data_IF_838111449962
#
_entry.id   IF_838111449962
#
_cell.length_a   1.000
_cell.length_b   1.000
_cell.length_c   1.000
_cell.angle_alpha   90.00
_cell.angle_beta   90.00
_cell.angle_gamma   90.00
#
_symmetry.space_group_name_H-M   'P 1'
#
loop_
_entity.id
_entity.type
_entity.pdbx_description
1 polymer ?
#
# COMPACT_ATOMS: atom_id res chain seq x y z
N UNK A 1 78.02 38.96 -16.94
CA UNK A 1 76.33 39.40 -16.24
C UNK A 1 75.45 38.49 -16.41
N UNK A 2 75.10 37.80 -16.02
CA UNK A 2 73.66 36.77 -16.22
C UNK A 2 72.55 37.11 -15.30
N UNK A 3 71.46 37.61 -16.11
CA UNK A 3 69.90 37.91 -15.35
C UNK A 3 69.21 37.04 -15.39
N UNK A 4 69.16 36.41 -14.64
CA UNK A 4 67.90 35.31 -14.02
C UNK A 4 67.04 36.13 -13.99
N UNK A 5 65.48 35.42 -15.10
CA UNK A 5 64.58 35.63 -15.11
C UNK A 5 63.52 34.87 -14.21
N UNK A 6 63.07 34.82 -13.29
CA UNK A 6 62.37 34.05 -12.61
C UNK A 6 60.71 33.87 -13.33
N UNK A 7 60.44 32.91 -13.72
CA UNK A 7 58.79 32.72 -14.28
C UNK A 7 58.15 32.44 -12.95
N UNK A 8 57.43 32.99 -12.70
CA UNK A 8 56.17 32.80 -11.36
C UNK A 8 55.30 32.24 -12.75
N UNK A 9 54.70 30.80 -12.57
CA UNK A 9 53.51 30.13 -12.71
C UNK A 9 52.79 30.31 -11.44
N UNK A 10 51.13 30.78 -12.25
CA UNK A 10 50.59 31.04 -11.07
C UNK A 10 49.54 29.72 -11.66
N UNK A 11 49.56 29.17 -10.62
CA UNK A 11 48.40 27.62 -10.84
C UNK A 11 46.78 28.53 -10.54
N UNK A 12 46.06 28.64 -11.18
CA UNK A 12 44.74 28.40 -10.91
C UNK A 12 43.81 27.18 -10.89
N UNK A 13 43.95 27.21 -9.41
CA UNK A 13 43.18 25.83 -9.43
C UNK A 13 41.23 26.11 -9.58
N UNK A 14 40.45 25.31 -9.96
CA UNK A 14 39.00 25.64 -10.45
C UNK A 14 38.71 24.57 -9.35
N UNK A 15 38.46 24.88 -8.12
CA UNK A 15 37.35 24.07 -7.53
C UNK A 15 36.09 23.44 -8.32
N UNK A 16 36.04 22.58 -9.04
CA UNK A 16 34.57 22.15 -9.64
C UNK A 16 33.96 21.62 -8.38
N UNK A 17 32.51 23.04 -7.53
CA UNK A 17 32.02 22.57 -6.45
C UNK A 17 30.79 21.45 -6.88
N UNK A 18 30.95 20.40 -7.14
CA UNK A 18 29.85 18.98 -6.96
C UNK A 18 28.62 19.49 -5.89
N UNK A 19 27.76 19.96 -6.24
CA UNK A 19 26.50 19.94 -5.41
C UNK A 19 25.69 18.98 -5.39
N UNK A 20 25.94 18.16 -4.12
CA UNK A 20 25.18 16.58 -4.33
C UNK A 20 23.74 17.26 -4.30
N UNK A 21 23.35 17.00 -5.87
CA UNK A 21 21.86 17.02 -6.02
C UNK A 21 21.03 15.54 -5.38
N UNK A 22 20.23 16.35 -4.62
CA UNK A 22 18.94 15.50 -3.41
C UNK A 22 18.57 14.78 -4.77
N UNK A 23 19.17 13.59 -4.60
CA UNK A 23 18.21 12.58 -5.46
C UNK A 23 17.08 12.41 -4.64
N UNK A 24 15.52 12.98 -4.58
CA UNK A 24 14.15 12.48 -4.32
C UNK A 24 14.39 11.34 -5.14
N UNK A 25 14.57 10.50 -4.24
CA UNK A 25 14.46 8.88 -4.35
C UNK A 25 12.39 8.90 -5.03
N UNK A 26 12.43 8.60 -5.49
CA UNK A 26 11.00 8.40 -6.25
C UNK A 26 10.67 6.78 -4.89
N UNK A 27 9.52 7.10 -4.51
CA UNK A 27 9.01 5.65 -3.29
C UNK A 27 9.00 4.66 -4.25
N UNK A 28 9.61 3.46 -3.91
CA UNK A 28 9.34 2.63 -5.08
C UNK A 28 7.86 1.92 -5.20
N UNK A 29 7.62 2.01 -6.45
CA UNK A 29 6.36 1.71 -7.11
C UNK A 29 6.08 0.06 -6.67
N UNK A 30 5.81 -0.04 -5.29
CA UNK A 30 5.61 -1.48 -4.90
C UNK A 30 4.43 -1.77 -4.41
N UNK A 31 3.53 -2.96 -4.57
CA UNK A 31 2.65 -4.00 -4.19
C UNK A 31 2.15 -3.34 -2.98
N UNK A 32 3.37 -3.29 -1.78
CA UNK A 32 3.20 -2.89 0.06
C UNK A 32 2.86 -1.62 -0.03
N UNK A 33 3.78 -0.77 -0.70
CA UNK A 33 3.30 0.71 -1.09
C UNK A 33 2.11 1.18 -1.03
N UNK A 34 1.86 0.48 -2.39
CA UNK A 34 0.29 0.60 -2.51
C UNK A 34 -0.73 0.60 -1.71
N UNK A 35 -0.58 -0.83 -1.02
CA UNK A 35 -1.74 -1.21 0.23
C UNK A 35 -1.78 -0.42 1.30
N UNK A 36 -0.47 0.31 1.94
CA UNK A 36 0.02 0.89 3.08
C UNK A 36 -0.60 2.18 2.30
N UNK A 37 -0.40 3.30 1.30
CA UNK A 37 -1.10 4.24 1.20
C UNK A 37 -2.43 4.14 0.81
N UNK A 38 -3.42 3.14 -0.03
CA UNK A 38 -4.60 3.10 0.48
C UNK A 38 -5.41 2.90 1.72
N UNK A 39 -4.79 1.89 2.74
CA UNK A 39 -5.03 1.71 4.11
C UNK A 39 -4.79 3.31 5.19
N UNK A 40 -3.85 3.78 4.70
CA UNK A 40 -3.53 5.64 5.31
C UNK A 40 -4.92 6.30 4.59
N UNK A 41 -4.97 6.43 3.50
CA UNK A 41 -6.04 7.09 2.82
C UNK A 41 -7.40 6.92 3.38
N UNK A 42 -7.54 5.50 3.45
CA UNK A 42 -9.06 4.97 3.81
C UNK A 42 -9.19 5.44 5.13
N UNK A 43 -8.70 5.06 5.99
CA UNK A 43 -8.65 4.69 7.23
C UNK A 43 -8.59 6.58 7.73
N UNK A 44 -8.23 7.55 6.77
CA UNK A 44 -7.84 8.50 7.68
C UNK A 44 -9.27 9.32 7.22
N UNK A 45 -10.30 9.18 6.29
CA UNK A 45 -11.57 9.73 5.74
C UNK A 45 -12.29 8.69 6.33
N UNK A 46 -12.08 7.89 7.50
CA UNK A 46 -13.01 7.63 8.65
C UNK A 46 -13.50 5.44 7.89
N UNK A 47 -12.45 5.09 7.05
CA UNK A 47 -12.73 3.72 6.76
C UNK A 47 -14.22 3.64 6.39
N UNK A 48 -15.24 4.25 5.29
CA UNK A 48 -16.54 3.70 5.42
C UNK A 48 -17.09 3.53 3.59
N UNK A 49 -17.87 2.77 3.39
CA UNK A 49 -18.44 3.00 1.95
C UNK A 49 -18.36 4.05 1.59
N UNK A 50 -18.45 5.39 2.39
CA UNK A 50 -18.98 6.45 1.07
C UNK A 50 -17.55 6.82 0.05
N UNK A 51 -16.09 6.29 0.48
CA UNK A 51 -15.12 6.09 -0.10
C UNK A 51 -15.17 5.35 -1.34
N UNK A 52 -16.23 4.74 -1.46
CA UNK A 52 -16.36 4.14 -3.17
C UNK A 52 -16.78 5.17 -4.04
N UNK A 53 -17.26 6.37 -3.50
CA UNK A 53 -18.16 7.26 -4.23
C UNK A 53 -16.77 8.00 -4.83
N UNK A 54 -15.78 8.09 -3.87
CA UNK A 54 -14.57 9.60 -4.47
C UNK A 54 -13.80 9.07 -5.47
N UNK A 55 -13.58 9.39 -6.81
CA UNK A 55 -12.38 8.95 -7.70
C UNK A 55 -11.34 8.71 -7.13
N UNK A 56 -10.82 9.67 -6.11
CA UNK A 56 -9.23 8.93 -5.42
C UNK A 56 -8.67 6.94 -5.46
N UNK A 57 -10.10 6.65 -4.88
CA UNK A 57 -10.18 5.38 -5.02
C UNK A 57 -9.16 4.48 -6.01
N UNK A 58 -9.30 5.27 -7.38
CA UNK A 58 -8.82 4.36 -8.17
C UNK A 58 -7.32 4.53 -8.48
N UNK A 59 -6.57 5.70 -7.53
CA UNK A 59 -4.98 5.50 -7.33
C UNK A 59 -4.71 4.11 -6.90
N UNK A 60 -5.43 3.43 -6.10
CA UNK A 60 -5.16 2.39 -5.52
C UNK A 60 -5.91 0.92 -5.42
N UNK A 61 -7.19 1.38 -6.43
CA UNK A 61 -7.90 -0.18 -6.01
C UNK A 61 -8.36 -0.46 -7.77
N UNK A 62 -8.21 -0.98 -8.52
CA UNK A 62 -8.18 -1.70 -9.67
C UNK A 62 -9.42 -1.30 -9.77
N UNK A 63 -10.40 -0.37 -10.91
CA UNK A 63 -11.23 -0.24 -11.51
C UNK A 63 -12.30 -0.94 -11.96
N UNK A 64 -11.71 -2.57 -12.07
CA UNK A 64 -13.34 -3.21 -12.24
C UNK A 64 -13.63 -3.68 -10.82
N UNK A 65 -12.57 -3.57 -9.99
CA UNK A 65 -12.96 -3.88 -8.39
C UNK A 65 -14.24 -2.82 -8.37
N UNK A 66 -13.64 -1.27 -8.13
CA UNK A 66 -14.31 -0.63 -7.73
C UNK A 66 -15.74 -0.39 -8.51
N UNK A 67 -16.01 -0.78 -9.73
CA UNK A 67 -16.99 -0.76 -10.45
C UNK A 67 -18.04 -1.52 -10.10
N UNK A 68 -17.49 -2.85 -9.69
CA UNK A 68 -18.64 -3.75 -9.28
C UNK A 68 -18.77 -3.34 -7.56
N UNK A 69 -18.16 -3.23 -7.18
CA UNK A 69 -18.27 -2.87 -5.39
C UNK A 69 -19.53 -1.45 -5.67
N UNK A 70 -19.32 -0.88 -6.37
CA UNK A 70 -20.16 0.67 -6.61
C UNK A 70 -21.60 -0.06 -7.18
N UNK A 71 -21.57 -1.29 -7.95
CA UNK A 71 -22.98 -1.58 -8.28
C UNK A 71 -23.24 -2.55 -7.50
N UNK A 72 -22.78 -2.90 -6.51
CA UNK A 72 -23.44 -3.94 -5.65
C UNK A 72 -23.82 -3.49 -4.51
N UNK A 73 -23.39 -1.76 -4.48
CA UNK A 73 -23.88 -1.16 -3.58
C UNK A 73 -25.33 -0.59 -3.83
N UNK A 74 -25.59 0.04 -5.27
CA UNK A 74 -26.45 0.48 -5.64
C UNK A 74 -27.44 -0.47 -5.75
N UNK A 75 -27.27 -2.05 -5.34
CA UNK A 75 -28.16 -3.00 -5.90
C UNK A 75 -28.37 -3.42 -4.01
N UNK A 76 -27.88 -3.22 -3.47
CA UNK A 76 -28.20 -3.69 -1.94
C UNK A 76 -27.22 -5.24 -2.03
N UNK A 77 -26.06 -5.29 -2.75
CA UNK A 77 -25.86 -6.81 -2.98
C UNK A 77 -24.25 -6.94 -1.72
N UNK A 78 -23.90 -5.76 -1.24
CA UNK A 78 -22.69 -6.12 -0.34
C UNK A 78 -23.64 -6.90 0.81
N UNK A 79 -22.63 -7.72 1.40
CA UNK A 79 -22.66 -8.59 2.77
C UNK A 79 -22.92 -7.59 3.55
N UNK A 80 -24.40 -7.76 4.38
CA UNK A 80 -24.76 -6.80 5.44
C UNK A 80 -24.12 -6.66 6.47
N UNK A 81 -23.76 -5.01 7.01
CA UNK A 81 -23.08 -4.95 7.91
C UNK A 81 -21.44 -4.69 8.01
N UNK A 82 -20.44 -5.25 6.93
CA UNK A 82 -19.64 -4.69 7.13
C UNK A 82 -18.84 -4.04 5.91
N UNK A 83 -17.63 -3.45 6.31
CA UNK A 83 -17.03 -2.91 4.77
C UNK A 83 -16.22 -3.40 4.15
N UNK A 84 -15.95 -3.59 2.98
CA UNK A 84 -15.71 -4.39 2.04
C UNK A 84 -14.19 -4.46 2.35
N UNK A 85 -13.38 -3.30 2.80
CA UNK A 85 -12.01 -3.40 2.78
C UNK A 85 -11.37 -3.38 4.28
N UNK A 86 -12.10 -3.27 5.52
CA UNK A 86 -12.17 -3.97 6.47
C UNK A 86 -12.52 -4.66 7.06
N UNK A 87 -13.34 -5.41 6.24
CA UNK A 87 -14.41 -6.64 6.77
C UNK A 87 -15.46 -6.84 8.57
N UNK A 88 -15.14 -5.18 8.79
CA UNK A 88 -15.60 -5.29 10.27
C UNK A 88 -16.58 -3.85 9.83
N UNK A 89 -17.70 -3.76 10.69
CA UNK A 89 -18.74 -2.96 11.22
C UNK A 89 -18.23 -1.50 11.18
N UNK A 90 -17.31 -1.53 12.73
CA UNK A 90 -16.56 -0.28 13.29
C UNK A 90 -15.54 -0.88 13.50
N UNK A 91 -14.64 0.24 13.21
CA UNK A 91 -13.41 0.60 13.41
C UNK A 91 -13.01 1.49 14.55
N UNK A 92 -11.92 1.61 14.66
CA UNK A 92 -11.23 2.97 15.41
C UNK A 92 -10.41 3.32 14.54
N UNK A 93 -10.56 4.33 13.61
CA UNK A 93 -9.12 4.59 12.73
C UNK A 93 -7.96 4.93 13.17
N UNK A 94 -8.02 5.48 14.60
CA UNK A 94 -6.86 5.75 14.72
C UNK A 94 -6.03 5.48 15.59
N UNK A 95 -6.49 4.12 16.24
CA UNK A 95 -5.66 2.68 16.58
C UNK A 95 -5.70 2.04 15.17
N UNK A 96 -6.12 2.21 14.08
CA UNK A 96 -5.76 0.68 13.19
C UNK A 96 -4.35 1.84 12.16
N UNK A 97 -4.59 2.87 12.19
CA UNK A 97 -3.15 3.63 11.92
C UNK A 97 -2.04 3.27 12.36
N UNK A 98 -2.07 3.33 13.72
CA UNK A 98 -0.95 2.95 14.57
C UNK A 98 -0.49 1.80 14.60
N UNK A 99 -1.42 0.86 14.49
CA UNK A 99 -1.26 -0.46 14.50
C UNK A 99 -0.88 -1.55 13.44
N UNK A 100 -1.28 -0.92 11.76
CA UNK A 100 -1.49 -1.46 10.68
C UNK A 100 -0.07 -1.63 10.50
N UNK A 101 0.26 -3.71 10.53
CA UNK A 101 1.35 -4.07 10.38
C UNK A 101 1.03 -5.09 9.05
N UNK A 102 1.52 -4.58 7.93
CA UNK A 102 2.26 -5.01 6.68
C UNK A 102 2.77 -6.44 6.76
N UNK A 103 2.76 -7.49 6.41
CA UNK A 103 3.36 -8.62 6.59
C UNK A 103 4.04 -8.90 5.10
N UNK A 104 5.13 -9.71 5.05
CA UNK A 104 5.86 -10.18 3.45
C UNK A 104 4.84 -10.22 2.73
N UNK A 105 5.21 -9.70 1.91
CA UNK A 105 4.58 -10.08 0.43
C UNK A 105 4.74 -11.56 -0.26
N UNK A 106 3.35 -11.71 -0.71
CA UNK A 106 3.49 -13.34 -1.38
C UNK A 106 3.35 -13.01 -3.20
N UNK A 107 4.52 -13.88 -3.81
CA UNK A 107 3.79 -13.44 -5.37
C UNK A 107 3.81 -14.95 -5.82
N UNK A 108 2.57 -14.63 -6.48
CA UNK A 108 1.48 -15.67 -6.66
C UNK A 108 1.48 -15.48 -8.78
N UNK A 109 2.35 -16.15 -9.44
CA UNK A 109 2.51 -15.28 -11.11
C UNK A 109 1.75 -13.73 -10.83
N UNK A 110 0.71 -13.66 -11.64
CA UNK A 110 0.74 -12.02 -11.71
C UNK A 110 0.05 -11.18 -10.62
N UNK A 111 0.04 -12.12 -9.58
CA UNK A 111 -1.30 -11.53 -8.37
C UNK A 111 0.17 -11.49 -6.94
N UNK A 112 0.48 -10.78 -6.37
CA UNK A 112 0.75 -10.14 -4.69
C UNK A 112 -0.15 -10.28 -4.05
N UNK A 113 0.24 -11.14 -2.84
CA UNK A 113 -0.68 -11.51 -1.98
C UNK A 113 0.07 -10.51 -0.41
N UNK A 114 -0.59 -9.73 0.14
CA UNK A 114 -0.07 -9.31 1.07
C UNK A 114 -1.31 -9.20 2.56
N UNK A 115 -0.39 -10.39 3.14
CA UNK A 115 -1.40 -10.18 4.37
C UNK A 115 -1.21 -9.10 5.39
N UNK A 116 -1.94 -8.47 6.27
CA UNK A 116 -2.14 -7.30 6.74
C UNK A 116 -3.07 -7.29 8.11
N UNK A 117 -2.11 -6.86 9.17
CA UNK A 117 -2.70 -7.05 10.16
C UNK A 117 -3.45 -5.15 11.60
N UNK A 118 -4.36 -5.21 11.66
CA UNK A 118 -4.87 -3.95 12.10
C UNK A 118 -5.21 -5.03 14.11
N UNK A 119 -5.43 -3.62 15.12
CA UNK A 119 -6.06 -3.68 16.01
C UNK A 119 -4.46 -4.04 17.23
N UNK A 120 -5.04 -3.59 18.55
CA UNK A 120 -4.26 -3.77 19.86
C UNK A 120 -4.69 -5.11 20.57
N UNK A 121 -5.58 -5.43 21.00
CA UNK A 121 -6.26 -6.45 21.73
C UNK A 121 -6.74 -7.58 20.31
N UNK A 122 -7.73 -7.43 20.09
CA UNK A 122 -8.82 -8.22 18.91
C UNK A 122 -7.87 -7.51 17.66
N UNK A 123 -7.42 -8.67 16.74
CA UNK A 123 -6.68 -8.69 15.51
C UNK A 123 -7.48 -8.83 14.51
N UNK A 124 -7.58 -7.62 13.77
CA UNK A 124 -8.64 -8.09 12.17
C UNK A 124 -6.99 -8.41 11.10
N UNK A 125 -7.53 -9.56 11.01
CA UNK A 125 -6.30 -9.97 9.80
C UNK A 125 -6.95 -10.09 8.43
N UNK A 126 -6.29 -8.95 7.38
CA UNK A 126 -6.92 -9.25 6.13
C UNK A 126 -5.83 -9.94 5.13
N UNK A 127 -5.98 -10.25 4.05
CA UNK A 127 -5.32 -10.64 3.04
C UNK A 127 -5.65 -9.75 1.89
N UNK A 128 -4.95 -8.90 1.57
CA UNK A 128 -5.45 -8.15 -0.05
C UNK A 128 -4.38 -8.96 -0.85
N UNK A 129 -5.09 -8.28 -2.34
CA UNK A 129 -4.55 -9.14 -3.23
C UNK A 129 -4.19 -7.64 -4.23
N UNK A 130 -3.24 -7.92 -5.00
CA UNK A 130 -2.89 -6.85 -5.78
C UNK A 130 -2.51 -7.30 -6.94
N UNK A 131 -2.39 -6.96 -8.12
CA UNK A 131 -1.75 -6.76 -9.57
C UNK A 131 -1.80 -5.20 -10.04
N UNK A 132 -0.89 -5.50 -11.29
CA UNK A 132 -0.11 -4.64 -12.38
C UNK A 132 -1.51 -4.40 -13.22
N UNK A 133 -1.98 -2.77 -13.45
CA UNK A 133 -2.84 -2.85 -14.27
C UNK A 133 -2.73 -1.28 -14.66
N UNK A 134 -1.95 -1.18 -16.00
CA UNK A 134 -1.79 0.23 -16.66
C UNK A 134 -0.24 -0.27 -16.05
N UNK A 135 0.91 -0.48 -15.69
CA UNK A 135 1.94 -0.70 -15.27
C UNK A 135 2.00 -0.14 -13.88
N UNK A 136 0.68 0.36 -12.81
CA UNK A 136 0.35 0.58 -11.59
C UNK A 136 0.00 -0.61 -10.53
N UNK A 137 0.36 -0.87 -9.41
CA UNK A 137 0.40 -1.89 -8.82
C UNK A 137 -1.51 -1.53 -7.99
N UNK A 138 -2.64 -2.13 -8.13
CA UNK A 138 -3.88 -1.75 -7.63
C UNK A 138 -4.50 -3.02 -6.61
N UNK A 139 -5.16 -2.43 -5.94
CA UNK A 139 -5.76 -3.46 -5.13
C UNK A 139 -7.00 -4.02 -6.02
N UNK A 140 -6.80 -5.62 -6.20
CA UNK A 140 -7.78 -6.52 -7.18
C UNK A 140 -8.93 -6.80 -6.13
N UNK A 141 -8.70 -7.32 -4.45
CA UNK A 141 -9.40 -8.08 -3.82
C UNK A 141 -9.21 -7.47 -2.53
N UNK A 142 -9.84 -7.60 -1.44
CA UNK A 142 -9.56 -8.07 -0.17
C UNK A 142 -10.32 -9.51 0.59
N UNK A 143 -9.94 -10.00 1.14
CA UNK A 143 -10.31 -11.55 1.97
C UNK A 143 -10.14 -11.55 3.48
N UNK A 144 -11.04 -11.61 4.66
CA UNK A 144 -10.83 -11.48 5.75
C UNK A 144 -10.76 -13.21 5.96
N UNK A 145 -9.39 -13.08 7.14
CA UNK A 145 -9.02 -14.48 7.03
C UNK A 145 -9.71 -14.79 9.18
N UNK A 146 -10.77 -14.33 9.38
CA UNK A 146 -10.94 -14.67 10.83
C UNK A 146 -11.92 -16.22 10.70
N UNK A 147 -12.85 -16.24 8.98
CA UNK A 147 -13.16 -17.23 9.07
C UNK A 147 -12.72 -18.78 8.48
N UNK A 148 -11.26 -18.56 8.69
CA UNK A 148 -10.79 -20.01 8.22
C UNK A 148 -9.62 -19.94 9.85
N UNK A 149 -9.84 -19.17 10.80
CA UNK A 149 -8.94 -19.91 12.16
C UNK A 149 -9.64 -20.73 12.56
N UNK A 150 -10.37 -21.53 12.32
CA UNK A 150 -11.41 -23.01 12.90
C UNK A 150 -11.06 -24.14 11.62
N UNK A 151 -9.94 -24.24 11.16
CA UNK A 151 -9.41 -25.67 10.38
C UNK A 151 -10.02 -26.44 11.51
N UNK A 152 -10.87 -27.39 11.61
CA UNK A 152 -11.23 -28.38 12.11
C UNK A 152 -10.25 -29.43 11.18
N UNK A 153 -9.24 -29.53 11.98
CA UNK A 153 -8.06 -30.53 11.50
C UNK A 153 -9.05 -31.64 11.05
N UNK A 154 -8.62 -31.59 9.55
CA UNK A 154 -9.34 -32.96 8.75
C UNK A 154 -9.14 -34.34 9.69
N UNK A 155 -10.42 -34.64 10.51
CA UNK A 155 -10.27 -36.27 10.92
C UNK A 155 -10.62 -36.70 10.01
N UNK A 156 -9.45 -37.93 9.67
CA UNK A 156 -9.22 -38.84 8.37
C UNK A 156 -10.26 -40.27 8.48
N UNK A 157 -11.07 -39.69 9.30
CA UNK A 157 -11.47 -40.97 9.82
C UNK A 157 -12.80 -41.20 10.84
N UNK A 158 -13.78 -41.11 9.94
CA UNK A 158 -15.20 -41.81 10.63
C UNK A 158 -15.73 -42.03 9.01
#
# INVERSE_FOLDING_TARGET
>A
MIKFILRVFASLAVALALEPGVAIAATPDSPETTVKAFYTWYLQQGGSVYQLTDSHIYNYVAKPTVDNLRDDYRHKRLPGGADYFTRVQDIDPQIWLKTMTLHPAIALGGTVVIPLTFGLGEKQNLVVFVARENGHWRITKVEDTTGYQGFHQYDPMD
#
